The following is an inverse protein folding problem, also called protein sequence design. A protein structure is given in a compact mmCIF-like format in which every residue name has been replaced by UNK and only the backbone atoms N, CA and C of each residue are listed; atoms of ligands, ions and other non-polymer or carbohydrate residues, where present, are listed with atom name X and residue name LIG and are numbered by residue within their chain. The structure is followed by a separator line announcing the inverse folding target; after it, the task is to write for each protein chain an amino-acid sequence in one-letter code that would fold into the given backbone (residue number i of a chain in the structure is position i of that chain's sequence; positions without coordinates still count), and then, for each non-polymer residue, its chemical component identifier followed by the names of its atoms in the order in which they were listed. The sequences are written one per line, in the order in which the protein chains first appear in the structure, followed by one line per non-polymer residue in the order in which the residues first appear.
data_IF_709442894400
#
_entry.id   IF_709442894400
#
_cell.length_a   1.000
_cell.length_b   1.000
_cell.length_c   1.000
_cell.angle_alpha   90.00
_cell.angle_beta   90.00
_cell.angle_gamma   90.00
#
_symmetry.space_group_name_H-M   'P 1'
#
loop_
_entity.id
_entity.type
_entity.pdbx_description
1 polymer ?
#
# COMPACT_ATOMS: atom_id res chain seq x y z
N UNK A 1 -31.21 10.52 8.86
CA UNK A 1 -30.09 10.92 9.38
C UNK A 1 -29.26 11.26 8.16
N UNK A 2 -28.28 12.20 7.96
CA UNK A 2 -27.17 12.48 7.51
C UNK A 2 -26.15 11.29 7.79
N UNK A 3 -25.51 10.48 6.48
CA UNK A 3 -24.38 9.66 7.02
C UNK A 3 -22.88 10.51 7.55
N UNK A 4 -22.63 10.03 8.34
CA UNK A 4 -21.22 10.46 8.23
C UNK A 4 -19.91 10.40 7.55
N UNK A 5 -19.68 11.10 7.48
CA UNK A 5 -17.71 11.10 5.90
C UNK A 5 -17.01 10.69 6.91
N UNK A 6 -16.55 9.09 6.68
CA UNK A 6 -15.57 8.48 7.38
C UNK A 6 -14.56 8.44 6.38
N UNK A 7 -13.00 9.38 6.38
CA UNK A 7 -11.78 9.22 5.69
C UNK A 7 -10.90 8.19 6.23
N UNK A 8 -10.50 7.40 5.24
CA UNK A 8 -9.56 6.28 5.59
C UNK A 8 -8.45 6.46 4.69
N UNK A 9 -7.11 6.44 5.12
CA UNK A 9 -5.87 6.72 4.70
C UNK A 9 -5.27 5.48 5.03
N UNK A 10 -5.13 5.37 3.40
CA UNK A 10 -4.62 3.78 3.26
C UNK A 10 -5.25 2.55 2.77
N UNK A 11 -5.54 1.78 1.84
CA UNK A 11 -5.43 0.51 1.25
C UNK A 11 -4.97 -0.57 1.73
N UNK A 12 -4.04 -0.72 2.80
CA UNK A 12 -3.70 -2.34 3.21
C UNK A 12 -4.94 -2.72 4.09
N UNK A 13 -4.10 -3.88 4.84
CA UNK A 13 -5.27 -4.79 5.49
C UNK A 13 -6.17 -3.81 6.47
N UNK A 14 -5.39 -2.97 7.29
CA UNK A 14 -6.53 -2.00 7.99
C UNK A 14 -7.68 -1.57 7.14
N UNK A 15 -6.51 -0.46 6.58
CA UNK A 15 -7.60 0.35 5.84
C UNK A 15 -9.13 -0.41 5.10
N UNK A 16 -9.11 -1.29 3.95
CA UNK A 16 -9.74 -2.46 3.54
C UNK A 16 -10.45 -3.12 4.70
N UNK A 17 -10.25 -3.46 5.71
CA UNK A 17 -11.88 -4.38 6.82
C UNK A 17 -11.95 -3.42 7.02
N UNK A 18 -11.34 -1.85 7.78
CA UNK A 18 -12.31 -0.69 8.53
C UNK A 18 -13.17 -0.49 6.85
N UNK A 19 -13.30 -0.64 5.94
CA UNK A 19 -13.98 0.12 4.85
C UNK A 19 -15.19 -0.91 4.54
N UNK A 20 -14.49 -2.14 4.80
CA UNK A 20 -16.05 -2.93 4.66
C UNK A 20 -16.63 -3.26 5.87
N UNK A 21 -16.11 -2.85 6.87
CA UNK A 21 -17.21 -2.78 8.21
C UNK A 21 -17.92 -1.51 8.24
N UNK A 22 -17.68 -0.85 8.06
CA UNK A 22 -18.33 0.67 7.96
C UNK A 22 -19.81 0.68 7.29
N UNK A 23 -20.47 0.21 7.50
CA UNK A 23 -22.03 0.24 6.39
C UNK A 23 -22.87 1.21 6.70
N UNK A 24 -23.12 2.14 7.50
CA UNK A 24 -23.69 2.68 7.86
C UNK A 24 -23.07 4.16 7.89
N UNK A 25 -22.32 4.48 7.32
CA UNK A 25 -20.94 5.28 7.01
C UNK A 25 -20.75 6.02 5.45
N UNK A 26 -20.68 7.16 5.06
CA UNK A 26 -20.35 7.40 3.70
C UNK A 26 -18.98 7.30 3.31
N UNK A 27 -18.19 6.57 2.94
CA UNK A 27 -16.80 5.59 3.32
C UNK A 27 -15.88 6.68 1.75
N UNK A 28 -14.97 7.42 2.08
CA UNK A 28 -13.74 7.67 1.25
C UNK A 28 -12.50 6.96 1.83
N UNK A 29 -12.10 6.17 0.92
CA UNK A 29 -10.69 5.38 0.94
C UNK A 29 -9.49 6.29 0.10
N UNK A 30 -8.65 6.38 0.94
CA UNK A 30 -7.19 7.07 0.22
C UNK A 30 -6.06 6.24 0.42
N UNK A 31 -5.93 6.37 -1.15
CA UNK A 31 -4.64 5.28 -1.45
C UNK A 31 -3.20 5.94 -2.17
N UNK A 32 -2.33 5.84 -2.29
CA UNK A 32 -1.54 6.58 -3.12
C UNK A 32 -1.36 5.53 -4.22
N UNK A 33 -2.32 4.13 -4.52
CA UNK A 33 -2.12 3.39 -5.20
C UNK A 33 -3.29 2.61 -5.55
N UNK A 34 -3.79 2.32 -6.72
CA UNK A 34 -4.63 1.53 -6.84
C UNK A 34 -5.21 0.25 -6.22
N UNK A 35 -4.02 -0.67 -5.48
CA UNK A 35 -4.28 -1.76 -5.49
C UNK A 35 -3.68 -2.43 -3.78
N UNK A 36 -4.91 -3.84 -3.43
CA UNK A 36 -4.54 -3.72 -2.20
C UNK A 36 -3.61 -4.75 -2.55
N UNK A 37 -2.32 -5.03 -2.06
CA UNK A 37 -0.93 -5.83 -2.19
C UNK A 37 -1.22 -6.92 -1.02
N UNK A 38 -1.36 -8.72 -1.18
CA UNK A 38 -1.35 -9.69 0.02
C UNK A 38 -0.60 -9.68 0.12
N UNK A 39 0.14 -8.65 0.74
CA UNK A 39 1.81 -9.31 1.74
C UNK A 39 2.42 -10.22 2.01
N UNK A 40 1.35 -11.10 2.81
CA UNK A 40 2.15 -12.65 2.92
C UNK A 40 2.88 -13.31 1.51
N UNK A 41 2.24 -13.17 0.77
CA UNK A 41 2.51 -13.55 -0.70
C UNK A 41 3.96 -13.26 -1.07
N UNK A 42 4.46 -11.56 -1.01
CA UNK A 42 5.44 -11.13 -1.31
C UNK A 42 6.80 -11.95 -1.20
N UNK A 43 7.04 -12.85 -0.75
CA UNK A 43 8.10 -13.84 -0.58
C UNK A 43 8.01 -14.57 -1.90
N UNK A 44 7.01 -15.15 -2.40
CA UNK A 44 6.26 -15.99 -3.39
C UNK A 44 6.65 -15.32 -4.83
N UNK A 45 6.36 -14.13 -4.96
CA UNK A 45 6.73 -13.42 -5.77
C UNK A 45 8.37 -12.75 -5.76
N UNK A 46 9.11 -12.64 -5.12
CA UNK A 46 10.60 -13.12 -4.71
C UNK A 46 11.08 -13.78 -5.29
N UNK A 47 10.56 -15.17 -5.16
CA UNK A 47 11.03 -16.61 -5.46
C UNK A 47 10.58 -16.70 -7.29
N UNK A 48 10.24 -15.92 -7.73
CA UNK A 48 9.19 -16.06 -9.03
C UNK A 48 8.20 -17.29 -8.77
N UNK A 49 8.28 -18.03 -7.76
CA UNK A 49 6.76 -18.76 -7.92
C UNK A 49 5.29 -18.39 -8.51
N UNK A 50 5.37 -16.83 -7.92
CA UNK A 50 3.95 -16.15 -8.78
C UNK A 50 4.43 -14.39 -9.36
N UNK A 51 3.60 -14.43 -9.84
CA UNK A 51 3.70 -12.74 -10.38
C UNK A 51 3.10 -11.91 -9.58
N UNK A 52 3.59 -9.89 -9.46
CA UNK A 52 2.93 -9.62 -8.88
C UNK A 52 1.62 -9.12 -9.13
N UNK A 53 0.90 -9.31 -10.13
CA UNK A 53 -0.50 -9.33 -10.66
C UNK A 53 -1.41 -10.24 -9.36
N UNK A 54 -0.72 -11.63 -9.46
CA UNK A 54 -1.77 -12.54 -8.64
C UNK A 54 -2.04 -12.04 -7.16
N UNK A 55 -1.05 -11.01 -6.48
CA UNK A 55 -0.88 -11.09 -5.70
C UNK A 55 -1.98 -9.20 -5.26
N UNK A 56 -1.83 -8.56 -6.46
CA UNK A 56 -2.24 -7.35 -5.86
C UNK A 56 -4.17 -7.09 -6.84
N UNK A 57 -4.60 -6.57 -5.87
CA UNK A 57 -6.12 -6.40 -6.18
C UNK A 57 -6.25 -5.17 -6.32
N UNK A 58 -7.13 -4.73 -7.28
CA UNK A 58 -7.60 -3.25 -7.66
C UNK A 58 -8.64 -3.02 -6.54
N UNK A 59 -8.26 -1.84 -5.67
CA UNK A 59 -8.91 -1.21 -4.73
C UNK A 59 -10.54 -1.19 -5.17
N UNK A 60 -10.66 -0.74 -6.67
CA UNK A 60 -12.13 -0.04 -6.91
C UNK A 60 -12.88 -1.48 -7.30
N UNK A 61 -12.24 -2.53 -7.61
CA UNK A 61 -12.94 -4.15 -8.22
C UNK A 61 -13.21 -4.28 -6.46
N UNK A 62 -12.09 -4.04 -5.85
CA UNK A 62 -12.90 -4.81 -4.56
C UNK A 62 -14.09 -4.34 -3.79
N UNK A 63 -14.40 -3.16 -3.71
CA UNK A 63 -15.09 -2.43 -3.74
C UNK A 63 -16.40 -1.88 -4.45
N UNK A 64 -16.19 -2.77 -5.62
CA UNK A 64 -17.36 -2.54 -6.58
C UNK A 64 -19.27 -2.87 -6.00
N UNK A 65 -18.84 -4.09 -4.70
CA UNK A 65 -20.70 -4.37 -4.18
C UNK A 65 -20.56 -3.48 -3.12
N UNK A 66 -19.23 -2.53 -2.94
CA UNK A 66 -19.81 -1.37 -1.35
C UNK A 66 -20.45 0.24 -1.82
N UNK A 67 -21.44 0.14 -2.69
CA UNK A 67 -21.89 1.40 -2.76
C UNK A 67 -21.64 2.71 -1.54
N UNK A 68 -21.44 2.35 -0.55
CA UNK A 68 -21.35 3.23 0.41
C UNK A 68 -19.19 3.83 0.42
N UNK A 69 -18.64 2.70 -0.50
CA UNK A 69 -17.25 3.09 -0.78
C UNK A 69 -16.65 3.83 -1.83
N UNK A 70 -16.21 5.13 -1.33
CA UNK A 70 -15.30 5.66 -2.81
C UNK A 70 -14.05 5.62 -2.61
N UNK A 71 -13.36 5.31 -3.57
CA UNK A 71 -12.10 4.81 -3.65
C UNK A 71 -11.43 5.81 -4.84
N UNK A 72 -10.42 6.90 -3.45
CA UNK A 72 -9.73 7.91 -4.58
C UNK A 72 -8.19 7.17 -4.16
N UNK A 73 -7.69 7.61 -5.76
CA UNK A 73 -6.39 7.02 -5.80
C UNK A 73 -5.72 8.33 -5.70
N UNK A 74 -5.12 8.82 -4.65
CA UNK A 74 -4.19 10.10 -4.23
C UNK A 74 -3.43 10.13 -3.47
N UNK A 75 -2.35 11.27 -3.32
CA UNK A 75 -1.27 11.10 -1.82
C UNK A 75 -2.08 12.04 -1.01
N UNK A 76 -2.13 11.80 0.19
CA UNK A 76 -2.34 13.50 1.25
C UNK A 76 -1.18 13.48 1.85
N UNK A 77 -1.16 14.83 1.74
CA UNK A 77 -0.24 15.61 1.88
C UNK A 77 0.02 16.48 3.13
N UNK A 78 -1.33 16.58 3.53
CA UNK A 78 -1.63 17.15 5.27
C UNK A 78 -2.72 16.76 5.79
N UNK A 79 -3.18 16.77 6.83
CA UNK A 79 -4.61 16.81 7.78
C UNK A 79 -4.57 18.27 8.79
N UNK A 80 -5.65 18.89 8.31
CA UNK A 80 -6.19 20.35 9.37
C UNK A 80 -7.10 19.38 9.99
N UNK A 81 -6.74 19.12 11.56
CA UNK A 81 -7.42 18.87 12.72
C UNK A 81 -8.55 19.96 12.83
N UNK A 82 -8.29 21.18 12.71
CA UNK A 82 -9.84 21.81 12.97
C UNK A 82 -10.63 22.17 11.54
N UNK A 83 -10.10 22.31 10.60
CA UNK A 83 -11.38 22.67 9.87
C UNK A 83 -11.64 21.06 9.27
N UNK A 84 -11.24 19.88 9.92
CA UNK A 84 -11.63 18.40 9.88
C UNK A 84 -11.35 18.47 7.95
N UNK A 85 -10.23 18.47 7.56
CA UNK A 85 -10.06 18.35 5.94
C UNK A 85 -8.72 17.45 5.90
N UNK A 86 -8.77 16.45 5.01
CA UNK A 86 -7.57 15.93 4.27
C UNK A 86 -7.39 16.61 3.36
N UNK A 87 -5.84 17.28 2.95
CA UNK A 87 -5.35 18.01 1.80
C UNK A 87 -4.49 17.13 0.90
N UNK A 88 -5.16 17.09 -0.40
CA UNK A 88 -4.60 15.76 -0.99
C UNK A 88 -3.60 16.76 -2.48
N UNK A 89 -2.98 15.38 -3.10
CA UNK A 89 -1.85 16.18 -4.15
C UNK A 89 -2.23 17.00 -5.23
N UNK A 90 -3.15 15.86 -6.30
CA UNK A 90 -4.03 16.20 -7.21
C UNK A 90 -5.24 16.76 -6.83
N UNK A 91 -6.32 16.01 -6.18
CA UNK A 91 -7.57 16.10 -5.95
C UNK A 91 -8.05 17.42 -5.00
N UNK A 92 -9.44 17.71 -5.16
CA UNK A 92 -9.90 18.43 -4.28
C UNK A 92 -9.65 18.46 -2.58
N UNK A 93 -9.95 19.24 -1.50
CA UNK A 93 -9.22 18.42 -0.28
C UNK A 93 -10.83 17.72 0.34
N UNK A 94 -10.20 16.44 0.95
CA UNK A 94 -11.86 15.56 1.51
C UNK A 94 -12.52 15.93 2.90
N UNK A 95 -13.64 16.89 3.51
CA UNK A 95 -13.91 16.76 4.47
C UNK A 95 -14.02 15.80 5.08
N UNK A 96 -13.56 15.48 6.62
CA UNK A 96 -14.09 14.19 7.36
C UNK A 96 -15.03 14.53 8.65
N UNK A 97 -15.67 13.83 9.04
CA UNK A 97 -16.63 13.81 10.41
C UNK A 97 -15.52 12.72 11.41
N UNK A 98 -15.14 11.44 10.91
CA UNK A 98 -14.32 10.94 11.43
C UNK A 98 -13.00 10.56 10.44
N UNK A 99 -11.65 9.98 11.03
CA UNK A 99 -11.03 10.02 10.43
C UNK A 99 -10.09 8.88 10.55
N UNK A 100 -9.60 7.84 10.06
CA UNK A 100 -9.16 6.77 10.04
C UNK A 100 -7.69 6.27 9.58
N UNK A 101 -6.37 6.31 10.37
CA UNK A 101 -5.33 6.05 9.43
C UNK A 101 -4.75 5.09 9.30
N UNK A 102 -4.67 4.26 8.69
CA UNK A 102 -4.35 2.97 7.91
C UNK A 102 -2.71 2.78 7.44
N UNK A 103 -1.66 4.02 6.96
CA UNK A 103 -0.65 4.13 5.99
C UNK A 103 -0.11 2.81 6.05
N UNK A 104 -0.23 1.77 6.89
CA UNK A 104 0.97 0.68 7.29
C UNK A 104 2.18 1.27 7.69
N UNK A 105 3.26 0.34 7.61
CA UNK A 105 4.45 0.62 7.90
C UNK A 105 5.57 0.32 7.04
N UNK A 106 6.60 1.56 7.45
CA UNK A 106 8.00 1.02 6.20
C UNK A 106 9.34 0.73 6.85
N UNK A 107 9.88 -0.53 5.93
CA UNK A 107 11.08 -0.77 6.65
C UNK A 107 12.07 0.17 7.28
N UNK A 108 12.45 0.10 8.19
CA UNK A 108 13.77 0.59 8.78
C UNK A 108 14.91 0.13 8.71
N UNK A 109 15.82 0.80 8.47
CA UNK A 109 17.08 0.79 8.72
C UNK A 109 18.02 0.58 9.55
N UNK A 110 17.29 1.17 10.88
CA UNK A 110 17.61 1.95 11.97
C UNK A 110 18.91 3.20 11.41
N UNK A 111 19.04 4.01 10.73
CA UNK A 111 20.02 4.96 10.24
C UNK A 111 20.51 4.73 9.53
N UNK A 112 20.94 3.49 8.75
CA UNK A 112 21.58 3.21 7.99
C UNK A 112 21.09 3.19 6.54
N UNK A 113 20.02 4.09 6.26
CA UNK A 113 19.56 4.35 5.04
C UNK A 113 20.62 3.64 3.71
N UNK A 114 21.79 3.70 3.53
CA UNK A 114 22.41 3.07 2.76
C UNK A 114 22.71 1.93 1.98
N UNK A 115 22.05 0.51 3.31
CA UNK A 115 21.54 -0.51 2.87
C UNK A 115 20.37 -0.63 2.09
N UNK A 116 20.15 -0.28 1.77
CA UNK A 116 18.92 0.00 0.84
C UNK A 116 18.99 -0.52 -0.31
N UNK A 117 19.96 -0.37 -0.99
CA UNK A 117 20.81 -0.12 -2.00
C UNK A 117 21.13 -1.76 -1.92
N UNK A 118 22.13 -2.79 -1.46
CA UNK A 118 22.79 -3.78 -0.96
C UNK A 118 21.15 -4.76 -0.27
N UNK A 119 20.11 -4.32 0.34
CA UNK A 119 19.72 -5.31 1.09
C UNK A 119 18.15 -4.65 0.84
N UNK A 120 17.45 -4.37 -0.13
CA UNK A 120 16.35 -4.10 -0.53
C UNK A 120 15.29 -4.62 0.22
N UNK A 121 13.87 -3.73 1.01
CA UNK A 121 12.96 -4.56 1.73
C UNK A 121 12.03 -5.47 0.52
N UNK A 122 11.82 -6.21 1.11
CA UNK A 122 10.00 -6.93 0.35
C UNK A 122 9.04 -6.12 0.40
N UNK A 123 8.93 -4.65 -0.48
CA UNK A 123 7.56 -3.81 -0.46
C UNK A 123 6.55 -3.78 -1.72
N UNK A 124 6.08 -3.34 -2.37
CA UNK A 124 5.41 -3.75 -3.71
C UNK A 124 6.46 -2.38 -4.37
N UNK A 125 6.99 -1.45 -4.24
CA UNK A 125 7.68 -0.89 -4.79
C UNK A 125 8.82 -1.30 -5.07
N UNK A 126 9.63 -2.69 -4.38
CA UNK A 126 10.75 -3.22 -5.30
C UNK A 126 10.07 -4.63 -6.27
N UNK A 127 9.07 -4.75 -6.12
CA UNK A 127 8.63 -5.42 -6.94
C UNK A 127 8.29 -5.09 -8.68
N UNK A 128 9.14 -3.97 -8.75
CA UNK A 128 9.74 -3.13 -10.05
C UNK A 128 10.41 -4.21 -10.76
N UNK A 129 10.19 -4.72 -12.89
CA UNK A 129 10.89 -5.05 -12.97
C UNK A 129 12.55 -5.54 -12.93
N UNK A 130 12.61 -4.76 -12.48
CA UNK A 130 14.16 -4.39 -12.03
C UNK A 130 14.67 -5.31 -10.61
N UNK A 131 14.16 -5.84 -10.19
CA UNK A 131 14.26 -6.40 -8.71
C UNK A 131 14.98 -7.88 -8.39
N UNK A 132 14.22 -7.97 -10.15
CA UNK A 132 14.92 -9.88 -10.51
C UNK A 132 16.53 -9.74 -10.74
N UNK A 133 16.83 -8.38 -11.47
CA UNK A 133 17.95 -8.47 -11.89
C UNK A 133 18.98 -8.47 -10.23
N UNK A 134 18.68 -7.88 -8.80
CA UNK A 134 19.30 -7.52 -8.26
C UNK A 134 19.91 -8.93 -7.11
N UNK A 135 18.42 -9.52 -7.11
CA UNK A 135 18.36 -10.50 -6.46
C UNK A 135 19.50 -11.91 -7.54
N UNK A 136 19.76 -11.89 -8.89
CA UNK A 136 20.21 -12.98 -9.17
C UNK A 136 22.17 -12.86 -8.49
N UNK A 137 22.60 -13.94 -8.43
CA UNK A 137 23.73 -13.88 -7.97
C UNK A 137 24.40 -13.77 -9.40
N UNK A 138 25.23 -12.81 -9.34
CA UNK A 138 26.32 -12.64 -10.17
C UNK A 138 26.78 -14.18 -10.62
N UNK A 139 26.77 -14.86 -11.41
CA UNK A 139 27.80 -16.27 -11.33
C UNK A 139 28.87 -15.67 -11.91
N UNK A 140 29.70 -14.96 -11.47
CA UNK A 140 31.31 -14.88 -12.12
C UNK A 140 32.20 -15.03 -11.11
N UNK A 141 32.47 -15.69 -10.84
CA UNK A 141 33.65 -16.33 -9.78
C UNK A 141 33.95 -17.33 -8.82
N UNK A 142 34.38 -18.48 -8.70
CA UNK A 142 35.13 -19.14 -8.25
C UNK A 142 34.15 -20.62 -7.93
N UNK A 143 34.25 -21.34 -8.45
CA UNK A 143 34.15 -23.06 -7.97
C UNK A 143 35.35 -23.25 -7.42
N UNK A 144 35.19 -23.10 -5.50
CA UNK A 144 36.45 -23.48 -5.97
C UNK A 144 35.63 -25.00 -4.42
N UNK A 145 35.78 -25.76 -4.55
CA UNK A 145 35.23 -27.27 -4.00
C UNK A 145 35.97 -27.07 -3.16
N UNK A 146 34.96 -27.63 -2.09
CA UNK A 146 35.51 -28.66 -0.72
C UNK A 146 36.39 -29.82 -0.79
N UNK A 147 37.19 -29.89 -0.66
CA UNK A 147 37.80 -30.95 -0.63
C UNK A 147 38.11 -31.30 1.44
#
# INVERSE_FOLDING_TARGET
MPHKQVVIIGGGFGGLTAAQSLRDADVVLIDRTNHHLFQPLLYQVATSALSPGDIAWPLRTIFRRYPHVRVVMDEVLSIDRTARVVQLRDSRPIPFDILIMAPGSRHSYFGRDAWEESAPGLKPSTVRPGWRRASRPTSSSSRRCWT
#
